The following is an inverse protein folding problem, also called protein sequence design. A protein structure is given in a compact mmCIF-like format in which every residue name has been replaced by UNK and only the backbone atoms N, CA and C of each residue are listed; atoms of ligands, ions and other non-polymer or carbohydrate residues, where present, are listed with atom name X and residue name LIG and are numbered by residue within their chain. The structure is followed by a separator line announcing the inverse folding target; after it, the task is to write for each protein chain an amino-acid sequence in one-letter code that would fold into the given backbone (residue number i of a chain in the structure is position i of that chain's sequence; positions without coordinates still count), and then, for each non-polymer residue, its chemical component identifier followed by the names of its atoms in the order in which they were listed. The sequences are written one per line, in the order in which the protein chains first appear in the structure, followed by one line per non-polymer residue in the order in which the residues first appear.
data_IF_480095591514
#
_entry.id   IF_480095591514
#
_cell.length_a   1.000
_cell.length_b   1.000
_cell.length_c   1.000
_cell.angle_alpha   90.00
_cell.angle_beta   90.00
_cell.angle_gamma   90.00
#
_symmetry.space_group_name_H-M   'P 1'
#
loop_
_entity.id
_entity.type
_entity.pdbx_description
1 polymer ?
#
# COMPACT_ATOMS: atom_id res chain seq x y z
N UNK A 1 -19.75 0.44 -2.44
CA UNK A 1 -18.84 -0.39 -2.87
C UNK A 1 -19.55 -2.10 -3.41
N UNK A 2 -19.89 -2.16 -4.49
CA UNK A 2 -20.10 -3.87 -4.34
C UNK A 2 -18.89 -4.73 -4.33
N UNK A 3 -19.34 -5.97 -3.68
CA UNK A 3 -18.82 -7.02 -3.31
C UNK A 3 -18.10 -7.68 -4.46
N UNK A 4 -18.19 -7.90 -6.04
CA UNK A 4 -17.54 -7.57 -6.97
C UNK A 4 -16.64 -6.81 -7.29
N UNK A 5 -16.09 -5.79 -6.80
CA UNK A 5 -15.25 -5.04 -6.77
C UNK A 5 -13.89 -5.46 -6.02
N UNK A 6 -14.26 -6.39 -5.14
CA UNK A 6 -13.07 -6.74 -3.96
C UNK A 6 -12.31 -7.71 -4.95
N UNK A 7 -13.13 -8.64 -5.78
CA UNK A 7 -12.40 -9.35 -6.30
C UNK A 7 -11.73 -9.09 -7.37
N UNK A 8 -12.44 -7.63 -8.42
CA UNK A 8 -11.79 -7.19 -9.39
C UNK A 8 -10.34 -6.49 -8.64
N UNK A 9 -10.37 -5.93 -7.55
CA UNK A 9 -9.00 -6.06 -6.96
C UNK A 9 -7.77 -6.31 -6.49
N UNK A 10 -8.56 -7.45 -6.28
CA UNK A 10 -7.37 -8.82 -6.22
C UNK A 10 -6.56 -9.06 -7.66
N UNK A 11 -7.38 -8.95 -8.61
CA UNK A 11 -6.78 -9.37 -9.43
C UNK A 11 -5.77 -8.23 -10.23
N UNK A 12 -6.06 -7.10 -9.99
CA UNK A 12 -4.90 -5.62 -9.77
C UNK A 12 -3.36 -5.95 -9.37
N UNK A 13 -3.81 -5.77 -8.01
CA UNK A 13 -2.71 -6.42 -7.41
C UNK A 13 -1.87 -7.82 -7.33
N UNK A 14 -2.43 -9.14 -8.15
CA UNK A 14 -1.96 -10.37 -8.56
C UNK A 14 -1.31 -10.13 -10.15
N UNK A 15 -1.85 -9.16 -10.92
CA UNK A 15 -1.33 -8.96 -12.34
C UNK A 15 0.08 -8.13 -12.06
N UNK A 16 -0.01 -6.94 -11.16
CA UNK A 16 1.27 -6.37 -10.92
C UNK A 16 2.38 -6.81 -9.98
N UNK A 17 2.04 -7.72 -9.10
CA UNK A 17 2.72 -8.90 -8.57
C UNK A 17 3.82 -9.40 -9.37
N UNK A 18 2.68 -10.18 -10.19
CA UNK A 18 3.32 -11.08 -10.84
C UNK A 18 4.26 -10.73 -12.64
N UNK A 19 4.04 -9.38 -12.44
CA UNK A 19 5.00 -8.54 -13.84
C UNK A 19 6.30 -8.19 -13.04
N UNK A 20 6.17 -7.77 -11.63
CA UNK A 20 7.54 -7.31 -11.03
C UNK A 20 8.17 -8.90 -10.79
N UNK A 21 7.61 -9.54 -10.37
CA UNK A 21 8.41 -10.98 -10.04
C UNK A 21 8.88 -11.32 -11.13
N UNK A 22 8.40 -11.00 -12.64
CA UNK A 22 9.60 -11.34 -13.40
C UNK A 22 11.09 -10.85 -12.92
N UNK A 23 10.99 -9.80 -12.73
CA UNK A 23 12.01 -9.48 -12.21
C UNK A 23 12.96 -9.27 -11.29
N UNK A 24 12.50 -10.26 -10.08
CA UNK A 24 12.85 -10.83 -9.10
C UNK A 24 13.94 -11.45 -9.32
N UNK A 25 15.60 -10.58 -8.79
CA UNK A 25 16.78 -10.78 -8.51
C UNK A 25 18.07 -10.42 -9.72
N UNK A 26 16.74 -9.45 -10.56
CA UNK A 26 18.11 -9.02 -11.63
C UNK A 26 18.18 -7.61 -11.65
N UNK A 27 18.50 -6.96 -10.52
CA UNK A 27 19.45 -5.83 -10.24
C UNK A 27 19.01 -4.64 -10.81
N UNK A 28 17.46 -4.61 -11.50
CA UNK A 28 16.98 -3.17 -12.10
C UNK A 28 15.81 -2.91 -11.11
N UNK A 29 15.76 -2.16 -10.50
CA UNK A 29 14.43 -2.00 -9.52
C UNK A 29 13.44 -1.22 -10.25
N UNK A 30 14.02 -0.19 -11.49
CA UNK A 30 12.87 0.60 -12.56
C UNK A 30 12.37 -0.15 -13.57
N UNK A 31 12.78 -1.18 -14.31
CA UNK A 31 12.62 -2.00 -14.90
C UNK A 31 11.13 -2.46 -13.95
N UNK A 32 11.47 -3.47 -12.95
CA UNK A 32 10.48 -3.87 -11.82
C UNK A 32 9.19 -3.06 -11.85
N UNK A 33 9.55 -1.84 -11.42
CA UNK A 33 8.30 -1.19 -11.17
C UNK A 33 7.72 -0.80 -12.17
N UNK A 34 8.22 -0.38 -13.43
CA UNK A 34 7.20 -0.24 -14.66
C UNK A 34 6.57 -1.10 -14.75
N UNK A 35 6.90 -2.36 -15.25
CA UNK A 35 6.59 -3.15 -15.25
C UNK A 35 5.23 -3.76 -14.62
N UNK A 36 5.34 -3.63 -13.19
CA UNK A 36 4.26 -3.35 -12.18
C UNK A 36 2.99 -2.24 -12.71
N UNK A 37 3.75 -1.27 -12.86
CA UNK A 37 2.92 0.03 -13.06
C UNK A 37 1.72 -0.16 -13.84
N UNK A 38 2.44 -0.73 -15.01
CA UNK A 38 1.92 -0.53 -16.76
C UNK A 38 0.70 -1.88 -16.10
N UNK A 39 0.88 -2.88 -15.63
CA UNK A 39 0.38 -4.20 -15.65
C UNK A 39 -1.21 -3.34 -14.46
N UNK A 40 -0.59 -2.65 -13.52
CA UNK A 40 -2.21 -1.99 -12.49
C UNK A 40 -2.56 -1.33 -12.98
N UNK A 41 -2.15 -0.26 -13.96
CA UNK A 41 -3.10 0.53 -14.78
C UNK A 41 -3.87 -0.06 -15.65
N UNK A 42 -3.71 -1.03 -16.66
CA UNK A 42 -3.90 -1.58 -17.28
C UNK A 42 -5.40 -2.40 -16.97
N UNK A 43 -5.24 -3.15 -15.69
CA UNK A 43 -6.05 -4.16 -15.11
C UNK A 43 -7.08 -2.94 -14.02
N UNK A 44 -6.64 -2.00 -13.84
CA UNK A 44 -7.83 -0.84 -13.49
C UNK A 44 -8.58 -0.26 -14.26
N UNK A 45 -8.06 -0.25 -15.36
CA UNK A 45 -8.96 0.57 -16.71
C UNK A 45 -9.61 0.01 -17.57
N UNK A 46 -9.77 -1.61 -16.78
CA UNK A 46 -10.35 -2.69 -17.07
C UNK A 46 -11.79 -3.20 -15.83
N UNK A 47 -11.58 -1.69 -15.22
CA UNK A 47 -12.33 -1.93 -13.34
C UNK A 47 -13.73 -1.33 -14.15
N UNK A 48 -14.96 -1.74 -13.46
CA UNK A 48 -16.21 -0.58 -13.65
C UNK A 48 -15.99 -0.35 -12.25
N UNK A 49 -15.24 1.35 -12.21
CA UNK A 49 -15.16 2.62 -11.56
C UNK A 49 -14.85 3.47 -12.23
N UNK A 50 -15.20 4.63 -11.36
CA UNK A 50 -14.60 5.80 -11.85
C UNK A 50 -13.79 6.47 -10.93
N UNK A 51 -12.67 5.83 -11.11
CA UNK A 51 -11.55 6.30 -9.82
C UNK A 51 -10.52 6.96 -10.14
N UNK A 52 -10.35 7.47 -9.48
CA UNK A 52 -9.26 8.91 -8.90
C UNK A 52 -8.08 7.89 -8.25
N UNK A 53 -6.34 8.02 -8.98
CA UNK A 53 -4.95 8.04 -8.28
C UNK A 53 -5.39 9.42 -6.87
N UNK A 54 -5.62 8.64 -5.75
CA UNK A 54 -4.69 9.89 -4.72
C UNK A 54 -3.84 9.88 -3.73
N UNK A 55 -3.18 8.46 -4.15
CA UNK A 55 -2.01 8.35 -3.83
C UNK A 55 -1.41 7.48 -5.08
N UNK A 56 -0.07 7.57 -5.22
CA UNK A 56 0.95 6.89 -6.66
C UNK A 56 2.45 6.86 -6.53
N UNK A 57 2.10 6.96 -7.94
CA UNK A 57 3.80 7.21 -8.18
C UNK A 57 4.33 8.62 -8.13
N UNK A 58 3.38 9.73 -7.99
CA UNK A 58 4.33 11.13 -8.11
C UNK A 58 3.10 12.33 -8.76
N UNK A 59 3.57 13.13 -8.54
CA UNK A 59 3.02 13.96 -9.67
C UNK A 59 2.91 14.13 -10.77
N UNK A 60 2.12 14.64 -11.39
CA UNK A 60 2.16 14.42 -13.25
C UNK A 60 3.08 14.81 -14.08
N UNK A 61 4.04 15.98 -13.53
CA UNK A 61 5.14 15.95 -14.19
C UNK A 61 6.28 15.00 -13.82
N UNK A 62 6.62 14.15 -12.89
CA UNK A 62 7.31 13.26 -12.49
C UNK A 62 7.12 11.75 -12.61
N UNK A 63 5.42 11.27 -12.91
CA UNK A 63 5.53 9.81 -13.09
C UNK A 63 4.13 9.91 -14.73
N UNK A 64 4.82 9.45 -15.10
CA UNK A 64 3.95 9.05 -16.75
C UNK A 64 2.83 7.95 -16.53
N UNK A 65 2.35 7.63 -15.26
CA UNK A 65 1.40 6.53 -15.19
C UNK A 65 1.25 6.49 -13.21
N UNK A 66 -0.19 6.08 -13.29
CA UNK A 66 -0.58 6.44 -12.15
C UNK A 66 -0.12 7.46 -11.24
N UNK A 67 -0.09 8.73 -11.33
CA UNK A 67 -0.08 10.07 -11.47
C UNK A 67 -0.75 10.51 -10.13
N UNK A 68 -0.61 11.50 -9.32
CA UNK A 68 -1.31 11.93 -8.55
C UNK A 68 -2.65 12.58 -9.24
N UNK A 69 -3.95 12.47 -9.22
CA UNK A 69 -4.95 13.00 -10.32
C UNK A 69 -5.47 12.06 -11.34
N UNK A 70 -4.68 11.09 -11.59
CA UNK A 70 -5.37 10.11 -12.78
C UNK A 70 -6.75 9.63 -12.58
N UNK A 71 -7.39 9.77 -13.68
CA UNK A 71 -8.80 8.97 -14.04
C UNK A 71 -8.48 7.64 -14.45
N UNK A 72 -9.04 6.37 -13.95
CA UNK A 72 -9.04 4.99 -14.10
C UNK A 72 -10.39 4.62 -14.10
N UNK A 73 -10.51 3.49 -14.89
CA UNK A 73 -11.48 2.83 -14.87
C UNK A 73 -12.51 2.75 -15.73
N UNK A 74 -13.48 2.23 -16.38
CA UNK A 74 -14.53 2.57 -17.29
C UNK A 74 -15.70 2.64 -16.98
N UNK A 75 -15.70 3.57 -15.77
CA UNK A 75 -17.20 4.30 -15.32
C UNK A 75 -17.43 3.51 -14.09
N UNK A 76 -18.34 4.09 -13.61
CA UNK A 76 -18.96 3.04 -12.34
C UNK A 76 -19.01 3.97 -11.13
N UNK A 77 -19.28 3.14 -9.84
CA UNK A 77 -18.93 4.10 -8.34
C UNK A 77 -17.26 4.63 -8.90
N UNK A 78 -17.63 6.04 -8.13
CA UNK A 78 -16.54 6.91 -7.92
C UNK A 78 -15.87 6.52 -6.37
N UNK A 79 -14.86 6.55 -6.79
CA UNK A 79 -13.76 5.96 -5.75
C UNK A 79 -12.14 6.37 -5.80
N UNK A 80 -11.89 6.78 -4.55
CA UNK A 80 -10.77 7.09 -4.39
C UNK A 80 -9.57 5.89 -4.23
N UNK A 81 -8.14 5.95 -4.89
CA UNK A 81 -7.49 4.67 -5.25
C UNK A 81 -5.94 5.41 -4.90
N UNK A 82 -5.36 4.42 -3.78
CA UNK A 82 -3.85 4.40 -3.25
C UNK A 82 -3.56 2.80 -3.84
N UNK A 83 -1.98 3.47 -4.90
CA UNK A 83 -1.54 2.51 -4.91
C UNK A 83 -0.21 2.46 -4.38
N UNK A 84 0.87 1.17 -4.27
CA UNK A 84 1.99 1.02 -4.62
C UNK A 84 2.05 -0.31 -5.65
N UNK A 85 2.75 0.17 -6.41
CA UNK A 85 2.66 -1.13 -7.94
C UNK A 85 3.63 -2.12 -7.31
N UNK A 86 4.94 -1.57 -6.89
CA UNK A 86 5.76 -2.59 -6.25
C UNK A 86 6.23 -1.82 -4.96
N UNK A 87 5.87 -2.31 -3.47
CA UNK A 87 6.39 -1.65 -2.27
C UNK A 87 7.52 -2.08 -2.34
N UNK A 88 8.92 -1.93 -1.70
CA UNK A 88 10.15 -2.57 -1.86
C UNK A 88 10.59 -2.63 -3.45
N UNK A 89 10.57 -1.53 -4.07
CA UNK A 89 11.57 -2.06 -5.79
C UNK A 89 12.82 -2.45 -5.80
N UNK A 90 13.74 -2.13 -4.49
CA UNK A 90 15.47 -2.77 -4.19
C UNK A 90 15.18 -3.89 -3.78
N UNK A 91 13.80 -4.45 -2.67
CA UNK A 91 14.26 -5.77 -2.44
C UNK A 91 13.63 -6.68 -3.58
N UNK A 92 12.81 -6.52 -4.03
CA UNK A 92 12.29 -7.58 -5.59
C UNK A 92 13.59 -7.36 -6.84
N UNK A 93 14.08 -6.47 -6.97
CA UNK A 93 15.51 -6.12 -7.74
C UNK A 93 17.15 -6.71 -7.07
N UNK A 94 16.56 -7.27 -5.80
CA UNK A 94 17.68 -7.70 -5.00
C UNK A 94 17.45 -9.15 -4.55
N UNK A 95 16.18 -9.63 -5.13
CA UNK A 95 15.79 -11.41 -4.73
C UNK A 95 15.32 -11.07 -3.07
N UNK A 96 15.12 -9.86 -2.36
CA UNK A 96 14.82 -10.34 -1.00
C UNK A 96 13.48 -10.12 -0.85
N UNK A 97 13.17 -10.66 0.82
CA UNK A 97 11.60 -10.88 1.23
C UNK A 97 10.78 -9.78 1.36
N UNK A 98 9.58 -9.61 1.34
CA UNK A 98 8.77 -8.74 2.26
C UNK A 98 8.62 -7.73 0.67
N UNK A 99 8.78 -7.61 -0.26
CA UNK A 99 8.21 -7.06 -1.83
C UNK A 99 6.97 -7.33 -1.81
N UNK A 100 5.88 -6.47 -2.32
CA UNK A 100 4.89 -6.94 -2.71
C UNK A 100 4.08 -5.56 -3.39
N UNK A 101 2.46 -5.78 -4.04
CA UNK A 101 1.82 -4.87 -4.63
C UNK A 101 0.82 -4.70 -3.93
N UNK A 102 0.48 -2.97 -3.78
CA UNK A 102 -0.42 -3.08 -2.99
C UNK A 102 -1.78 -2.02 -3.62
N UNK A 103 -2.74 -1.92 -2.91
CA UNK A 103 -4.04 -1.00 -3.17
C UNK A 103 -4.77 -0.66 -2.44
N UNK A 104 -5.45 0.28 -2.50
CA UNK A 104 -6.65 0.34 -1.51
C UNK A 104 -7.22 0.88 -1.85
N UNK A 105 -8.64 0.78 -1.95
CA UNK A 105 -10.04 1.81 -2.90
C UNK A 105 -11.13 1.91 -1.55
N UNK A 106 -11.31 3.19 -1.63
CA UNK A 106 -12.05 4.12 -0.54
C UNK A 106 -13.26 4.83 -1.66
N UNK A 107 -14.85 5.50 -0.58
CA UNK A 107 -15.21 6.42 -1.07
C UNK A 107 -14.49 7.24 -1.53
N UNK A 108 -15.03 8.83 -2.31
CA UNK A 108 -14.34 9.38 -2.74
C UNK A 108 -14.21 10.75 -1.15
N UNK A 109 -12.95 11.07 -1.21
CA UNK A 109 -12.71 11.79 -0.32
C UNK A 109 -12.37 11.14 0.96
N UNK A 110 -12.41 9.67 1.26
CA UNK A 110 -11.75 8.84 2.22
C UNK A 110 -10.31 8.77 2.69
N UNK A 111 -9.60 9.16 1.69
CA UNK A 111 -7.91 9.02 2.25
C UNK A 111 -7.80 10.72 2.48
N UNK A 112 -6.55 10.84 3.15
CA UNK A 112 -5.89 11.47 3.62
C UNK A 112 -4.93 12.06 2.57
N UNK A 113 -4.96 13.26 1.39
CA UNK A 113 -4.32 13.58 0.81
C UNK A 113 -3.31 14.54 1.29
N UNK A 114 -2.07 13.74 0.94
CA UNK A 114 -0.59 14.34 1.55
C UNK A 114 0.12 14.50 0.59
N UNK A 115 1.02 15.15 1.09
CA UNK A 115 2.25 15.51 0.06
C UNK A 115 3.20 14.02 0.14
N UNK A 116 4.11 14.00 -1.15
CA UNK A 116 5.02 13.01 -0.52
C UNK A 116 6.24 13.35 0.46
N UNK A 117 6.41 13.21 1.75
CA UNK A 117 6.91 13.91 2.64
C UNK A 117 7.10 12.52 3.39
N UNK A 118 8.00 12.35 4.23
CA UNK A 118 8.07 11.63 5.64
C UNK A 118 7.35 11.92 6.29
N UNK A 119 6.53 10.73 7.04
CA UNK A 119 5.75 10.62 8.13
C UNK A 119 5.62 9.94 9.82
N UNK A 120 6.13 10.46 10.47
CA UNK A 120 6.27 9.33 11.63
C UNK A 120 4.68 8.84 11.91
N UNK A 121 5.26 7.41 12.31
CA UNK A 121 3.92 6.36 12.27
C UNK A 121 4.06 5.70 13.69
N UNK A 122 3.13 5.53 14.42
CA UNK A 122 2.99 4.47 15.70
C UNK A 122 1.86 4.20 15.10
N UNK A 123 1.97 2.69 14.87
CA UNK A 123 0.72 1.58 14.73
C UNK A 123 0.33 0.12 15.53
N UNK A 124 -0.63 -0.38 15.98
CA UNK A 124 -1.09 -0.99 17.21
C UNK A 124 -2.22 -2.09 16.46
N UNK A 125 -2.10 -3.23 16.91
CA UNK A 125 -3.61 -3.91 16.31
C UNK A 125 -4.64 -3.66 17.77
N UNK A 126 -5.57 -4.42 16.87
CA UNK A 126 -7.11 -3.96 17.68
C UNK A 126 -7.13 -4.19 19.33
N UNK A 127 -6.35 -4.93 19.62
CA UNK A 127 -6.08 -4.96 21.56
C UNK A 127 -5.37 -3.73 22.04
N UNK A 128 -4.27 -2.41 21.35
CA UNK A 128 -4.42 -1.51 21.92
C UNK A 128 -4.64 -0.46 21.44
N UNK A 129 -5.72 -0.62 20.68
CA UNK A 129 -6.54 0.31 20.34
C UNK A 129 -6.83 1.74 20.93
N UNK A 130 -6.36 3.22 20.89
CA UNK A 130 -6.84 3.90 21.86
C UNK A 130 -5.62 4.13 23.21
N UNK A 131 -4.59 3.16 23.15
CA UNK A 131 -3.59 3.37 23.95
C UNK A 131 -2.62 3.71 23.77
N UNK A 132 -1.91 4.19 22.24
CA UNK A 132 -0.89 4.81 21.77
C UNK A 132 -1.25 6.33 21.46
N UNK A 133 0.12 7.27 21.74
CA UNK A 133 -0.21 8.59 21.31
C UNK A 133 1.34 9.23 20.60
N UNK A 134 1.84 9.76 19.77
CA UNK A 134 2.95 10.29 19.28
C UNK A 134 3.36 10.96 20.05
N UNK A 135 2.83 12.05 20.79
CA UNK A 135 3.44 13.03 21.82
C UNK A 135 3.87 12.48 23.17
N UNK A 136 3.94 10.81 23.15
CA UNK A 136 4.20 10.73 24.72
C UNK A 136 5.43 9.65 23.79
N UNK A 137 7.16 9.77 24.97
CA UNK A 137 7.87 8.73 24.75
C UNK A 137 7.58 7.27 24.19
N UNK A 138 8.55 6.98 23.47
CA UNK A 138 8.39 5.71 22.76
C UNK A 138 7.83 4.35 23.71
N UNK A 139 9.08 4.31 25.29
CA UNK A 139 8.85 3.88 26.41
C UNK A 139 7.39 3.90 26.90
N UNK A 140 6.95 4.46 27.06
CA UNK A 140 5.46 5.07 27.87
C UNK A 140 4.88 4.53 26.88
N UNK A 141 4.86 4.58 26.00
CA UNK A 141 3.63 3.71 24.19
C UNK A 141 4.01 2.57 24.75
N UNK A 142 4.94 1.82 24.45
CA UNK A 142 5.36 0.25 24.60
C UNK A 142 4.63 -0.11 26.00
N UNK A 143 4.81 0.46 27.31
CA UNK A 143 4.01 -0.17 28.45
C UNK A 143 2.51 0.12 28.71
N UNK A 144 2.25 1.37 27.37
CA UNK A 144 0.97 1.40 27.83
C UNK A 144 -0.08 0.08 26.69
N UNK A 145 0.80 -0.23 25.07
CA UNK A 145 0.52 -1.66 25.02
C UNK A 145 0.57 -2.91 25.48
N UNK A 146 1.71 -2.60 26.28
CA UNK A 146 1.77 -4.11 27.36
C UNK A 146 0.59 -4.10 27.69
N UNK A 147 0.24 -3.28 28.70
CA UNK A 147 -1.18 -3.00 29.54
C UNK A 147 -1.89 -3.72 28.45
N UNK A 148 -2.51 -2.97 27.68
CA UNK A 148 -3.69 -3.04 26.83
C UNK A 148 -4.08 -4.78 26.64
N UNK A 149 -3.03 -5.50 25.84
CA UNK A 149 -2.66 -6.59 25.09
C UNK A 149 -2.34 -7.57 26.71
N UNK A 150 -2.24 -7.56 27.47
CA UNK A 150 -1.98 -8.28 28.39
C UNK A 150 -0.56 -9.01 28.38
N UNK A 151 0.24 -8.52 27.89
CA UNK A 151 1.49 -9.17 26.75
C UNK A 151 2.64 -8.40 28.26
N UNK A 152 3.80 -8.94 28.60
CA UNK A 152 4.69 -8.40 29.19
C UNK A 152 5.62 -7.33 27.96
N UNK A 153 5.97 -6.43 28.85
CA UNK A 153 7.16 -5.55 27.65
C UNK A 153 8.30 -6.07 27.43
N UNK A 154 8.32 -6.48 26.19
CA UNK A 154 9.09 -7.09 25.00
C UNK A 154 8.83 -8.41 24.97
N UNK A 155 7.46 -9.13 24.57
CA UNK A 155 7.11 -10.26 24.12
C UNK A 155 6.56 -9.90 22.82
N UNK A 156 6.38 -8.80 22.23
CA UNK A 156 6.49 -8.33 21.13
C UNK A 156 7.17 -8.73 19.62
N UNK A 157 8.22 -8.92 19.87
CA UNK A 157 9.04 -9.73 18.88
C UNK A 157 8.82 -12.01 18.85
N UNK A 158 7.84 -12.49 19.29
CA UNK A 158 8.07 -13.84 19.82
C UNK A 158 7.24 -14.01 18.16
N UNK A 159 6.55 -14.03 17.43
CA UNK A 159 5.81 -14.45 16.46
C UNK A 159 6.17 -14.03 15.15
N UNK A 160 7.58 -13.85 14.84
CA UNK A 160 8.18 -14.00 13.50
C UNK A 160 9.41 -15.08 13.44
N UNK A 161 9.37 -16.15 14.32
CA UNK A 161 10.24 -17.11 13.99
C UNK A 161 9.12 -18.66 13.54
N UNK A 162 9.00 -18.90 12.22
CA UNK A 162 8.26 -20.13 11.61
C UNK A 162 9.08 -20.09 9.96
#
# INVERSE_FOLDING_TARGET
MKRDLAMAFSRVTEGAALAGYKWLGRGDKNAADGAAVEVMRSLLNKTDISGEIVIGEGEIDDAPMLYIGENVGLGGDAVDIAVDPIEGTRMTAMGQSNALAVLAAGEKGSFLKAPDMYMEKLVVGPGAKGHIDLDKPLAENLQNIAKSTRQEPGYANRNYSS
#
